data_IF_555052228224
#
_entry.id   IF_555052228224
#
_cell.length_a   1.000
_cell.length_b   1.000
_cell.length_c   1.000
_cell.angle_alpha   90.00
_cell.angle_beta   90.00
_cell.angle_gamma   90.00
#
_symmetry.space_group_name_H-M   'P 1'
#
loop_
_entity.id
_entity.type
_entity.pdbx_description
1 polymer ?
#
# COMPACT_ATOMS: atom_id res chain seq x y z
N UNK A 1 -45.77 2.77 29.65
CA UNK A 1 -45.13 2.85 28.17
C UNK A 1 -43.74 3.27 28.59
N UNK A 2 -42.58 2.46 28.73
CA UNK A 2 -41.39 2.68 28.96
C UNK A 2 -41.36 3.20 27.49
N UNK A 3 -40.56 4.25 27.27
CA UNK A 3 -40.08 4.24 26.02
C UNK A 3 -37.94 4.58 26.04
N UNK A 4 -37.33 3.24 25.45
CA UNK A 4 -35.91 3.13 25.62
C UNK A 4 -35.54 4.25 24.53
N UNK A 5 -34.80 5.17 25.19
CA UNK A 5 -33.47 5.84 24.45
C UNK A 5 -32.28 5.00 23.53
N UNK A 6 -32.39 5.10 22.11
CA UNK A 6 -31.02 4.36 21.80
C UNK A 6 -29.75 5.24 22.35
N UNK A 7 -28.94 4.09 22.38
CA UNK A 7 -27.69 4.42 22.80
C UNK A 7 -26.89 5.15 21.66
N UNK A 8 -26.06 5.99 20.94
CA UNK A 8 -25.68 6.02 20.04
C UNK A 8 -24.36 5.19 20.27
N UNK A 9 -23.70 4.33 19.26
CA UNK A 9 -22.68 3.91 19.82
C UNK A 9 -21.56 4.20 18.98
N UNK A 10 -21.04 5.33 19.76
CA UNK A 10 -19.66 6.08 19.32
C UNK A 10 -18.21 5.11 19.44
N UNK A 11 -17.83 4.38 18.10
CA UNK A 11 -17.16 3.64 18.10
C UNK A 11 -15.38 4.59 18.58
N UNK A 12 -15.19 4.60 19.48
CA UNK A 12 -13.85 4.94 19.67
C UNK A 12 -13.02 4.65 18.80
N UNK A 13 -12.51 5.30 18.06
CA UNK A 13 -11.51 5.59 17.15
C UNK A 13 -10.12 5.12 18.05
N UNK A 14 -9.14 3.78 18.15
CA UNK A 14 -8.42 3.96 19.00
C UNK A 14 -6.89 4.24 18.08
N UNK A 15 -6.71 5.49 18.51
CA UNK A 15 -5.54 6.64 18.48
C UNK A 15 -4.66 5.81 18.51
N UNK A 16 -3.82 5.60 17.64
CA UNK A 16 -2.10 4.87 17.78
C UNK A 16 -1.44 5.90 18.86
N UNK A 17 -0.83 5.39 19.96
CA UNK A 17 0.03 6.36 20.29
C UNK A 17 1.28 5.98 19.95
N UNK A 18 2.56 7.37 20.17
CA UNK A 18 3.77 7.24 19.81
C UNK A 18 4.18 5.86 20.69
N UNK A 19 3.84 5.44 21.81
CA UNK A 19 4.38 4.20 22.78
C UNK A 19 3.99 2.65 21.65
N UNK A 20 3.00 2.54 21.00
CA UNK A 20 2.29 1.49 20.32
C UNK A 20 3.42 1.39 19.03
N UNK A 21 3.91 2.67 18.53
CA UNK A 21 4.80 2.23 17.46
C UNK A 21 6.76 2.28 17.83
N UNK A 22 6.91 2.29 19.20
CA UNK A 22 7.72 2.09 19.47
C UNK A 22 7.99 0.59 20.16
N UNK A 23 7.22 -0.07 20.50
CA UNK A 23 7.11 -1.30 20.10
C UNK A 23 6.88 -2.25 19.23
N UNK A 24 7.15 -1.72 17.66
CA UNK A 24 7.09 -2.46 16.26
C UNK A 24 8.36 -2.48 16.59
N UNK A 25 9.22 -1.98 17.07
CA UNK A 25 11.07 -1.89 16.66
C UNK A 25 11.51 -3.40 17.04
N UNK A 26 10.86 -3.78 17.94
CA UNK A 26 11.80 -5.33 18.78
C UNK A 26 11.26 -6.42 18.19
N UNK A 27 10.53 -6.36 17.16
CA UNK A 27 9.83 -7.92 16.39
C UNK A 27 10.34 -8.30 14.79
N UNK A 28 12.02 -8.32 14.99
CA UNK A 28 12.27 -9.14 13.71
C UNK A 28 13.56 -10.44 14.98
N UNK A 29 13.68 -11.51 14.49
CA UNK A 29 14.62 -12.33 15.09
C UNK A 29 15.48 -12.29 14.30
N UNK A 30 17.00 -12.56 14.77
CA UNK A 30 18.36 -12.25 14.26
C UNK A 30 19.17 -11.48 13.31
N UNK A 31 20.19 -11.59 14.50
CA UNK A 31 20.75 -9.67 14.75
C UNK A 31 21.86 -9.31 13.56
N UNK A 32 21.10 -9.21 12.45
CA UNK A 32 22.08 -8.85 11.29
C UNK A 32 21.03 -8.59 10.29
N UNK A 33 21.18 -7.52 9.81
CA UNK A 33 21.10 -6.72 8.68
C UNK A 33 19.52 -5.37 10.06
N UNK A 34 19.59 -4.21 10.56
CA UNK A 34 18.88 -3.53 10.78
C UNK A 34 18.12 -2.69 9.75
N UNK A 35 17.49 -3.44 8.76
CA UNK A 35 16.47 -3.07 8.28
C UNK A 35 15.63 -2.02 8.77
N UNK A 36 15.31 -0.81 8.84
CA UNK A 36 14.35 0.25 10.10
C UNK A 36 13.11 0.16 9.38
N UNK A 37 12.79 -1.09 9.95
CA UNK A 37 10.88 -1.68 9.57
C UNK A 37 10.46 -1.22 10.61
N UNK A 38 8.85 -0.91 10.13
CA UNK A 38 7.82 -0.31 10.83
C UNK A 38 6.68 -1.79 10.51
N UNK A 39 6.12 -2.19 11.38
CA UNK A 39 5.18 -3.27 11.31
C UNK A 39 4.56 -2.58 11.88
N UNK A 40 3.01 -1.90 10.98
CA UNK A 40 1.55 -1.63 12.18
C UNK A 40 0.96 -2.35 11.20
N UNK A 41 1.06 -3.18 10.62
CA UNK A 41 -0.54 -4.00 9.86
C UNK A 41 -1.23 -4.48 11.24
N UNK A 42 -2.13 -5.52 10.36
CA UNK A 42 -3.38 -6.08 11.17
C UNK A 42 -3.91 -4.74 12.43
N UNK A 43 -3.82 -3.73 12.31
CA UNK A 43 -4.75 -2.49 13.56
C UNK A 43 -5.55 -1.94 12.60
N UNK A 44 -6.50 -1.27 13.49
CA UNK A 44 -7.79 -0.79 13.40
C UNK A 44 -7.06 1.04 12.62
N UNK A 45 -5.98 1.10 11.99
CA UNK A 45 -5.81 2.77 11.06
C UNK A 45 -6.82 3.10 10.30
N UNK A 46 -7.84 4.02 10.62
CA UNK A 46 -7.84 4.54 9.67
C UNK A 46 -7.41 5.76 8.70
N UNK A 47 -6.91 6.46 9.43
CA UNK A 47 -6.15 7.77 8.92
C UNK A 47 -4.12 7.56 9.23
N UNK A 48 -3.70 7.63 8.01
CA UNK A 48 -2.30 7.59 8.06
C UNK A 48 -1.40 8.37 9.03
N UNK A 49 -0.63 8.18 10.33
CA UNK A 49 -0.05 8.66 11.23
C UNK A 49 0.65 9.65 10.58
N UNK A 50 0.36 11.18 10.83
CA UNK A 50 1.29 12.63 10.67
C UNK A 50 3.22 11.61 11.29
N UNK A 51 2.93 11.76 12.12
CA UNK A 51 4.35 11.22 12.88
C UNK A 51 5.52 10.17 12.05
N UNK A 52 4.81 9.55 11.10
CA UNK A 52 5.52 8.50 10.22
C UNK A 52 6.33 9.30 9.61
N UNK A 53 6.29 10.36 8.96
CA UNK A 53 6.93 11.23 8.31
C UNK A 53 8.71 11.50 8.94
N UNK A 54 8.51 11.22 9.96
CA UNK A 54 9.75 11.69 11.06
C UNK A 54 10.69 9.99 11.04
N UNK A 55 10.16 8.84 10.40
CA UNK A 55 11.09 7.96 10.54
C UNK A 55 12.01 7.86 9.06
N UNK A 56 12.81 9.03 8.80
CA UNK A 56 13.32 9.03 7.28
C UNK A 56 14.16 8.22 6.55
N UNK A 57 14.76 7.29 7.91
CA UNK A 57 15.99 6.44 7.65
C UNK A 57 14.70 4.54 7.19
N UNK A 58 13.59 4.56 7.61
CA UNK A 58 12.71 3.55 7.47
C UNK A 58 12.94 2.98 5.86
N UNK A 59 13.04 1.60 5.49
CA UNK A 59 13.08 1.15 4.19
C UNK A 59 11.76 0.45 3.95
N UNK A 60 10.98 -0.13 5.19
CA UNK A 60 10.25 -1.88 5.09
C UNK A 60 8.69 -0.36 5.78
N UNK A 61 7.96 -0.24 5.21
CA UNK A 61 6.55 0.20 6.17
C UNK A 61 5.29 -0.99 5.72
N UNK A 62 4.71 -1.78 6.54
CA UNK A 62 3.79 -2.37 6.59
C UNK A 62 2.99 -2.44 7.09
N UNK A 63 1.44 -1.57 6.50
CA UNK A 63 0.45 -1.61 7.25
C UNK A 63 -0.47 -1.95 6.43
N UNK A 64 0.03 -3.38 6.06
CA UNK A 64 -1.61 -4.61 5.85
C UNK A 64 -2.43 -4.38 6.83
N UNK A 65 -3.59 -4.97 6.24
CA UNK A 65 -5.04 -5.49 7.11
C UNK A 65 -5.18 -4.38 8.05
N UNK A 66 -5.41 -3.06 7.30
CA UNK A 66 -6.09 -1.79 8.51
C UNK A 66 -6.81 -1.52 7.61
N UNK A 67 -7.60 -0.21 8.03
CA UNK A 67 -8.75 0.53 7.60
C UNK A 67 -8.30 1.84 7.02
N UNK A 68 -7.44 2.49 6.38
CA UNK A 68 -6.54 2.89 5.64
C UNK A 68 -7.76 3.35 4.57
N UNK A 69 -8.22 4.43 4.52
CA UNK A 69 -9.24 5.39 3.89
C UNK A 69 -8.23 6.11 2.24
N UNK A 70 -7.44 6.38 2.87
CA UNK A 70 -6.71 7.42 2.71
C UNK A 70 -5.46 7.06 2.66
N UNK A 71 -4.16 7.47 1.55
CA UNK A 71 -2.84 7.73 1.93
C UNK A 71 -2.41 9.21 1.67
N UNK A 72 -1.76 9.65 3.35
CA UNK A 72 -1.27 11.33 2.62
C UNK A 72 -0.45 11.86 1.81
N UNK A 73 -0.23 12.77 1.45
CA UNK A 73 1.06 13.38 0.54
C UNK A 73 2.43 12.97 1.47
N UNK A 74 2.22 13.34 2.87
CA UNK A 74 3.29 13.05 4.00
C UNK A 74 4.30 11.35 3.58
N UNK A 75 3.79 10.55 2.92
CA UNK A 75 4.33 9.04 2.58
C UNK A 75 5.51 9.74 1.44
N UNK A 76 5.52 10.82 0.92
CA UNK A 76 6.59 11.31 0.03
C UNK A 76 7.38 11.67 0.82
N UNK A 77 7.83 11.44 2.06
CA UNK A 77 9.12 11.73 3.21
C UNK A 77 9.95 10.91 3.21
N UNK A 78 9.45 9.94 3.07
CA UNK A 78 10.03 8.67 2.91
C UNK A 78 10.55 7.85 2.42
N UNK A 79 11.54 8.74 1.86
CA UNK A 79 12.87 8.57 0.44
C UNK A 79 13.22 7.40 0.79
N UNK A 80 13.88 7.01 1.70
CA UNK A 80 14.53 5.54 1.65
C UNK A 80 13.82 4.33 1.51
N UNK A 81 12.44 4.60 1.66
CA UNK A 81 11.41 3.59 1.56
C UNK A 81 11.31 2.39 0.39
N UNK A 82 11.74 1.27 0.85
CA UNK A 82 12.09 0.25 -0.22
C UNK A 82 10.53 -0.82 -0.84
N UNK A 83 10.43 -1.48 0.56
CA UNK A 83 9.35 -1.35 0.60
C UNK A 83 7.72 -1.17 1.27
N UNK A 84 6.62 -1.07 0.39
CA UNK A 84 5.84 -0.64 0.84
C UNK A 84 4.48 -1.55 0.90
N UNK A 85 3.80 -1.90 1.85
CA UNK A 85 2.42 -2.80 2.05
C UNK A 85 1.48 -2.05 2.78
N UNK A 86 0.17 -1.57 1.94
CA UNK A 86 -1.06 -1.46 2.18
C UNK A 86 -1.79 -2.27 1.69
N UNK A 87 -1.80 -3.76 1.50
CA UNK A 87 -2.78 -4.59 0.78
C UNK A 87 -4.08 -5.11 2.33
N UNK A 88 -4.95 -5.06 1.91
CA UNK A 88 -6.46 -5.18 2.41
C UNK A 88 -6.48 -3.75 3.64
N UNK A 89 -6.73 -3.07 2.70
CA UNK A 89 -6.89 -1.19 3.48
C UNK A 89 -8.14 -1.03 2.46
N UNK A 90 -8.77 -0.01 2.49
CA UNK A 90 -10.15 1.04 1.71
C UNK A 90 -9.56 1.78 1.12
N UNK A 91 -8.31 2.03 0.37
CA UNK A 91 -7.96 2.86 -0.14
C UNK A 91 -8.82 3.24 -1.81
N UNK A 92 -9.54 4.73 -2.11
CA UNK A 92 -9.57 4.57 -3.15
C UNK A 92 -9.30 4.96 -3.80
N UNK A 93 -8.11 6.08 -3.80
CA UNK A 93 -7.22 6.70 -4.70
C UNK A 93 -6.16 6.85 -3.95
N UNK A 94 -4.62 6.85 -4.69
CA UNK A 94 -3.20 7.49 -3.92
C UNK A 94 -3.13 8.76 -4.34
N UNK A 95 -2.21 9.18 -3.62
CA UNK A 95 -1.50 10.55 -3.87
C UNK A 95 -0.79 10.97 -4.68
N UNK A 96 -0.21 11.61 -5.65
CA UNK A 96 0.55 12.05 -7.01
C UNK A 96 1.73 11.79 -5.97
N UNK A 97 2.11 12.46 -5.09
CA UNK A 97 3.47 12.39 -4.43
C UNK A 97 3.83 10.87 -4.24
N UNK A 98 3.44 9.91 -3.99
CA UNK A 98 3.16 8.68 -4.20
C UNK A 98 4.40 8.51 -4.80
N UNK A 99 4.51 8.79 -6.28
CA UNK A 99 5.84 9.03 -7.05
C UNK A 99 6.76 9.28 -6.80
N UNK A 100 6.99 9.79 -5.62
CA UNK A 100 8.63 10.51 -5.28
C UNK A 100 9.45 9.40 -4.60
N UNK A 101 8.74 8.60 -4.46
CA UNK A 101 9.65 7.55 -4.04
C UNK A 101 10.44 6.11 -4.71
N UNK A 102 11.55 7.34 -5.32
CA UNK A 102 12.51 6.93 -5.92
C UNK A 102 13.14 5.59 -5.77
N UNK A 103 13.04 5.11 -4.52
CA UNK A 103 13.78 4.04 -3.89
C UNK A 103 13.10 2.62 -3.80
N UNK A 104 11.59 3.03 -4.26
CA UNK A 104 10.37 2.00 -4.13
C UNK A 104 10.82 1.25 -4.61
N UNK A 105 11.29 -0.44 -4.48
CA UNK A 105 10.89 -1.63 -5.48
C UNK A 105 9.62 -2.73 -5.14
N UNK A 106 9.14 -2.60 -3.95
CA UNK A 106 7.86 -3.76 -3.83
C UNK A 106 6.62 -2.18 -3.43
N UNK A 107 5.68 -2.18 -3.77
CA UNK A 107 4.21 -1.89 -3.56
C UNK A 107 3.34 -3.02 -3.55
N UNK A 108 2.60 -2.99 -2.64
CA UNK A 108 1.40 -4.02 -2.39
C UNK A 108 -0.02 -3.22 -2.06
N UNK A 109 -0.45 -3.41 -3.18
CA UNK A 109 -1.79 -2.05 -2.95
C UNK A 109 -2.92 -3.50 -2.88
N UNK A 110 -3.47 -4.96 -2.79
CA UNK A 110 -4.10 -5.91 -3.00
C UNK A 110 -5.03 -5.62 -1.91
N UNK A 111 -6.25 -5.78 -2.58
CA UNK A 111 -7.19 -5.85 -1.25
C UNK A 111 -7.67 -4.31 -0.93
N UNK A 112 -8.01 -3.83 -1.94
CA UNK A 112 -8.41 -2.35 -1.99
C UNK A 112 -9.52 -1.61 -2.53
N UNK A 113 -9.86 -0.57 -3.13
CA UNK A 113 -11.19 -0.36 -3.77
C UNK A 113 -10.58 0.38 -4.67
N UNK A 114 -8.81 0.43 -4.86
CA UNK A 114 -8.54 2.11 -6.06
C UNK A 114 -8.67 1.27 -7.38
N UNK A 115 -9.69 2.22 -8.64
CA UNK A 115 -10.43 2.44 -10.03
C UNK A 115 -9.29 2.73 -10.82
N UNK A 116 -8.09 3.48 -10.35
CA UNK A 116 -6.63 3.86 -10.97
C UNK A 116 -6.12 4.24 -10.34
N UNK A 117 -4.13 4.58 -10.90
CA UNK A 117 -3.12 4.32 -10.49
C UNK A 117 -2.85 6.20 -10.91
N UNK A 118 -2.47 7.09 -9.77
CA UNK A 118 -1.92 8.43 -10.68
C UNK A 118 -0.84 8.08 -11.43
N UNK A 119 -0.58 8.93 -12.45
CA UNK A 119 0.30 8.92 -13.56
C UNK A 119 1.70 8.76 -12.56
N UNK A 120 1.82 9.49 -11.84
CA UNK A 120 3.24 9.85 -11.16
C UNK A 120 3.73 8.05 -10.36
N UNK A 121 3.09 7.36 -10.60
CA UNK A 121 3.57 5.87 -10.23
C UNK A 121 4.24 5.14 -11.56
N UNK A 122 4.47 5.77 -12.63
CA UNK A 122 5.36 5.48 -13.77
C UNK A 122 6.69 6.40 -13.40
N UNK A 123 6.22 7.39 -12.55
CA UNK A 123 8.10 8.03 -12.04
C UNK A 123 8.78 6.78 -11.14
N UNK A 124 8.21 5.89 -10.75
CA UNK A 124 9.23 5.25 -9.65
C UNK A 124 10.38 3.87 -11.04
N UNK A 125 11.34 4.89 -10.34
CA UNK A 125 12.22 4.04 -11.03
C UNK A 125 12.48 2.88 -10.73
N UNK A 126 12.94 2.23 -9.51
CA UNK A 126 13.32 1.05 -9.34
C UNK A 126 12.41 0.41 -8.72
N UNK A 127 10.91 0.65 -9.08
CA UNK A 127 9.72 -0.26 -8.79
C UNK A 127 10.04 -1.43 -9.76
N UNK A 128 9.97 -2.87 -9.09
CA UNK A 128 9.80 -4.18 -9.62
C UNK A 128 8.31 -5.53 -9.31
N UNK A 129 8.37 -4.65 -8.35
CA UNK A 129 6.58 -5.56 -8.17
C UNK A 129 6.21 -4.56 -7.50
N UNK A 130 4.65 -4.71 -8.21
CA UNK A 130 3.59 -4.41 -7.67
C UNK A 130 2.41 -5.25 -8.03
N UNK A 131 1.68 -5.02 -6.80
CA UNK A 131 0.39 -6.12 -6.66
C UNK A 131 -0.85 -4.64 -6.32
N UNK A 132 -1.87 -5.51 -7.27
CA UNK A 132 -2.78 -4.71 -7.42
C UNK A 132 -4.05 -5.51 -7.53
N UNK A 133 -4.07 -7.26 -7.23
CA UNK A 133 -5.15 -7.72 -6.90
C UNK A 133 -6.56 -7.58 -6.30
N UNK A 134 -7.34 -8.09 -6.34
CA UNK A 134 -8.82 -7.16 -5.84
C UNK A 134 -8.78 -6.00 -5.25
N UNK A 135 -8.41 -4.90 -6.88
CA UNK A 135 -9.23 -4.00 -6.84
C UNK A 135 -9.86 -3.91 -7.45
N UNK A 136 -10.32 -2.58 -8.12
CA UNK A 136 -11.75 -2.35 -9.24
C UNK A 136 -11.21 -1.48 -10.21
N UNK A 137 -10.28 -1.94 -11.43
CA UNK A 137 -9.50 -1.38 -11.93
C UNK A 137 -10.37 -2.34 -13.12
N UNK A 138 -11.11 -1.94 -14.14
CA UNK A 138 -11.70 -1.73 -15.50
C UNK A 138 -10.95 -1.91 -16.70
N UNK A 139 -9.40 -1.41 -16.47
CA UNK A 139 -7.98 -1.63 -17.03
C UNK A 139 -6.67 -1.86 -16.92
N UNK A 140 -6.20 -1.83 -17.52
CA UNK A 140 -4.30 -1.76 -17.23
C UNK A 140 -3.98 -0.03 -17.38
N UNK A 141 -3.55 -0.11 -15.95
CA UNK A 141 -3.40 1.58 -16.12
C UNK A 141 -1.90 1.67 -16.83
N UNK A 142 -2.09 2.45 -17.61
CA UNK A 142 -0.86 3.19 -18.85
C UNK A 142 0.37 3.74 -18.36
N UNK A 143 0.19 3.95 -17.07
CA UNK A 143 1.71 4.71 -16.36
C UNK A 143 2.38 3.42 -16.04
N UNK A 144 2.27 1.91 -15.71
CA UNK A 144 2.81 0.73 -15.38
C UNK A 144 3.60 0.60 -16.64
N UNK A 145 3.58 0.72 -17.71
CA UNK A 145 4.57 0.95 -19.08
C UNK A 145 5.46 1.60 -19.28
N UNK A 146 5.47 3.12 -18.07
CA UNK A 146 6.60 3.80 -18.12
C UNK A 146 7.64 3.02 -17.18
N UNK A 147 7.64 2.15 -16.75
CA UNK A 147 8.57 1.70 -15.38
C UNK A 147 9.17 0.72 -15.94
N UNK A 148 10.33 1.08 -16.19
CA UNK A 148 11.50 -0.09 -17.09
C UNK A 148 12.17 -1.11 -16.00
N UNK A 149 11.93 -1.12 -14.60
CA UNK A 149 12.38 -2.09 -13.76
C UNK A 149 11.67 -3.15 -13.58
N UNK A 150 10.27 -2.73 -13.80
CA UNK A 150 8.94 -3.86 -13.66
C UNK A 150 9.36 -5.21 -13.99
N UNK A 151 9.40 -6.14 -13.15
CA UNK A 151 9.64 -7.58 -13.04
C UNK A 151 8.03 -8.44 -13.18
N UNK A 152 7.31 -8.14 -12.24
CA UNK A 152 6.16 -8.75 -11.92
C UNK A 152 4.77 -7.63 -11.83
N UNK A 153 3.98 -7.86 -12.19
CA UNK A 153 2.23 -7.39 -11.72
C UNK A 153 1.60 -8.38 -11.48
N UNK A 154 0.74 -7.78 -10.59
CA UNK A 154 -0.50 -8.77 -10.14
C UNK A 154 -1.63 -7.85 -10.24
N UNK A 155 -2.23 -8.45 -10.72
CA UNK A 155 -4.03 -7.62 -11.26
C UNK A 155 -5.02 -8.61 -10.98
N UNK A 156 -5.00 -10.04 -10.47
CA UNK A 156 -5.77 -10.81 -10.73
C UNK A 156 -7.26 -10.62 -9.77
N UNK A 157 -8.58 -11.01 -9.99
CA UNK A 157 -9.70 -9.91 -9.31
C UNK A 157 -9.86 -8.98 -9.15
N UNK A 158 -9.44 -8.08 -10.61
CA UNK A 158 -10.01 -7.35 -10.98
C UNK A 158 -11.20 -6.86 -12.13
N UNK A 159 -11.85 -6.09 -12.22
CA UNK A 159 -13.24 -6.47 -13.50
C UNK A 159 -12.56 -6.08 -14.49
N UNK A 160 -11.62 -6.11 -15.10
CA UNK A 160 -10.66 -6.00 -16.34
C UNK A 160 -11.42 -5.68 -17.59
N UNK A 161 -11.83 -5.00 -18.17
CA UNK A 161 -11.95 -5.12 -19.56
C UNK A 161 -11.27 -5.36 -20.71
N UNK A 162 -11.51 -6.41 -21.53
CA UNK A 162 -10.68 -6.71 -22.67
C UNK A 162 -11.08 -5.69 -23.66
N UNK A 163 -10.58 -4.59 -23.61
CA UNK A 163 -10.93 -3.97 -25.06
C UNK A 163 -9.68 -4.88 -26.18
N UNK A 164 -10.59 -5.35 -26.95
CA UNK A 164 -9.48 -5.19 -28.14
C UNK A 164 -8.23 -5.15 -28.63
N UNK A 165 -7.68 -5.66 -27.67
CA UNK A 165 -6.04 -4.63 -28.01
C UNK A 165 -5.54 -5.14 -29.21
N UNK A 166 -5.30 -4.10 -30.25
CA UNK A 166 -4.28 -4.31 -31.40
C UNK A 166 -3.58 -5.01 -30.98
N UNK A 167 -3.01 -6.25 -31.41
CA UNK A 167 -1.55 -7.13 -31.52
C UNK A 167 -0.13 -6.34 -31.07
N UNK A 168 0.54 -6.22 -29.69
CA UNK A 168 1.70 -6.49 -29.43
C UNK A 168 1.81 -6.29 -28.23
N UNK A 169 2.51 -7.03 -27.79
CA UNK A 169 3.22 -8.20 -26.89
C UNK A 169 2.72 -8.39 -26.09
N UNK A 170 3.01 -9.97 -25.34
CA UNK A 170 2.19 -10.63 -24.20
C UNK A 170 2.92 -10.16 -22.94
N UNK A 171 2.41 -9.32 -22.09
CA UNK A 171 3.17 -9.02 -20.59
C UNK A 171 2.11 -10.23 -19.60
N UNK A 172 3.34 -11.14 -19.23
CA UNK A 172 2.81 -12.20 -18.71
C UNK A 172 2.27 -11.77 -16.75
N UNK A 173 0.98 -12.07 -16.43
CA UNK A 173 0.27 -11.77 -15.70
C UNK A 173 1.00 -13.18 -14.85
N UNK A 174 1.58 -13.32 -13.29
CA UNK A 174 2.05 -14.19 -12.46
C UNK A 174 1.45 -14.17 -11.47
N UNK A 175 0.65 -15.62 -11.04
CA UNK A 175 0.13 -15.86 -10.04
C UNK A 175 0.82 -16.61 -8.84
N UNK A 176 1.81 -16.14 -8.56
CA UNK A 176 2.11 -16.58 -6.97
C UNK A 176 2.90 -15.29 -6.22
N UNK A 177 2.40 -15.12 -4.92
CA UNK A 177 3.28 -14.10 -4.05
C UNK A 177 2.96 -14.98 -2.68
N UNK A 178 4.07 -15.47 -2.33
CA UNK A 178 4.44 -15.99 -0.42
C UNK A 178 5.05 -14.59 -0.11
N UNK A 179 4.72 -13.47 0.34
CA UNK A 179 4.85 -13.42 1.35
C UNK A 179 5.45 -14.30 2.20
N UNK A 180 6.99 -14.90 2.57
CA UNK A 180 7.76 -15.29 4.00
C UNK A 180 6.99 -15.66 4.81
N UNK A 181 7.18 -16.97 5.25
CA UNK A 181 7.30 -17.78 6.55
C UNK A 181 6.82 -17.21 7.65
#
# INVERSE_FOLDING_TARGET
MAKRTKAKRETKSKKMTLKMAQNCVELTLDGKHRLDLMDLSRNMIRKFPDFIAQFIKMTVLDLHSNCLEELPVAISYLQNLKVLNLCNNRLTSLPSELGLLNKLQTLNLGLNQLEALPASIGALEELRHIGLSDNRFTRLPGCLLKLKKLESIKMDRNPIIAEKIPTEKPVSISESFYLVK
#
